data_IF_918414659132
#
_entry.id   IF_918414659132
#
_cell.length_a   1.000
_cell.length_b   1.000
_cell.length_c   1.000
_cell.angle_alpha   90.00
_cell.angle_beta   90.00
_cell.angle_gamma   90.00
#
_symmetry.space_group_name_H-M   'P 1'
#
loop_
_entity.id
_entity.type
_entity.pdbx_description
1 polymer ?
#
# COMPACT_ATOMS: atom_id res chain seq x y z
N UNK A 1 -11.28 9.61 12.47
CA UNK A 1 -11.67 8.39 11.31
C UNK A 1 -10.96 9.42 10.01
N UNK A 2 -10.01 10.21 9.46
CA UNK A 2 -10.19 11.00 8.79
C UNK A 2 -8.67 10.77 8.04
N UNK A 3 -7.47 10.00 8.07
CA UNK A 3 -6.55 9.30 7.97
C UNK A 3 -6.37 8.89 6.71
N UNK A 4 -7.94 7.93 6.05
CA UNK A 4 -7.96 7.66 5.12
C UNK A 4 -9.08 8.26 3.70
N UNK A 5 -9.58 9.29 4.47
CA UNK A 5 -10.86 10.11 3.32
C UNK A 5 -9.90 10.84 2.22
N UNK A 6 -10.67 10.17 0.99
CA UNK A 6 -10.31 10.11 -0.17
C UNK A 6 -9.03 8.91 -0.67
N UNK A 7 -8.86 8.18 0.12
CA UNK A 7 -7.66 6.83 -0.02
C UNK A 7 -8.51 5.76 -0.35
N UNK A 8 -8.47 5.05 -1.83
CA UNK A 8 -9.05 4.00 -2.42
C UNK A 8 -8.31 2.66 -1.72
N UNK A 9 -8.13 1.98 -1.00
CA UNK A 9 -7.36 1.22 -0.67
C UNK A 9 -7.28 0.16 -1.54
N UNK A 10 -8.28 -0.52 -1.77
CA UNK A 10 -8.70 -1.74 -2.84
C UNK A 10 -7.67 -1.69 -4.20
N UNK A 11 -7.65 -0.49 -4.67
CA UNK A 11 -6.84 0.02 -5.95
C UNK A 11 -5.49 0.54 -5.49
N UNK A 12 -5.15 0.73 -4.05
CA UNK A 12 -3.90 1.04 -4.13
C UNK A 12 -2.49 -1.00 -4.24
N UNK A 13 -1.04 -0.03 -4.34
CA UNK A 13 -0.43 -1.29 -4.58
C UNK A 13 0.59 -1.57 -3.70
N UNK A 14 0.72 -2.40 -3.11
CA UNK A 14 2.14 -2.45 -1.68
C UNK A 14 3.22 -2.98 -2.34
N UNK A 15 4.47 -1.90 -2.62
CA UNK A 15 5.68 -1.93 -2.47
C UNK A 15 6.26 -3.19 -1.31
N UNK A 16 6.11 -2.90 -0.26
CA UNK A 16 6.47 -3.64 0.97
C UNK A 16 5.67 -3.09 2.08
N UNK A 17 5.83 -4.60 2.78
CA UNK A 17 5.71 -4.58 4.51
C UNK A 17 6.94 -5.32 5.10
N UNK A 18 6.31 -4.75 6.54
CA UNK A 18 7.39 -5.15 7.75
C UNK A 18 6.66 -5.33 8.74
N UNK A 19 6.96 -6.09 9.73
CA UNK A 19 6.48 -6.12 11.13
C UNK A 19 7.61 -5.39 11.79
N UNK A 20 7.39 -5.07 13.02
CA UNK A 20 8.45 -3.78 13.31
C UNK A 20 7.99 -3.32 14.81
N UNK A 21 8.45 -4.39 15.35
CA UNK A 21 8.56 -4.33 16.96
C UNK A 21 8.76 -2.82 17.79
N UNK A 22 9.96 -2.50 17.22
CA UNK A 22 9.69 -0.97 17.69
C UNK A 22 8.38 0.20 17.31
N UNK A 23 7.86 -0.13 16.06
CA UNK A 23 6.35 0.73 16.08
C UNK A 23 4.90 -0.29 16.54
N UNK A 24 5.36 -1.46 17.12
CA UNK A 24 4.18 -2.23 17.80
C UNK A 24 3.72 -2.18 16.80
N UNK A 25 4.00 -2.77 15.47
CA UNK A 25 2.63 -2.89 14.74
C UNK A 25 3.35 -3.55 13.20
N UNK A 26 2.43 -3.59 12.13
CA UNK A 26 2.56 -3.73 10.69
C UNK A 26 2.79 -2.79 10.16
N UNK A 27 3.79 -2.08 9.29
CA UNK A 27 3.71 -1.38 8.58
C UNK A 27 3.77 -1.61 7.26
N UNK A 28 2.70 -1.11 6.47
CA UNK A 28 3.19 -1.30 4.82
C UNK A 28 3.44 -0.21 4.06
N UNK A 29 4.20 -0.20 2.55
CA UNK A 29 4.22 1.06 2.08
C UNK A 29 3.53 0.94 1.17
N UNK A 30 2.79 1.95 0.58
CA UNK A 30 1.82 2.10 -0.29
C UNK A 30 1.79 2.58 -1.68
N UNK A 31 1.14 2.52 -2.97
CA UNK A 31 0.79 3.31 -3.82
C UNK A 31 -0.39 3.89 -3.85
N UNK A 32 -0.59 4.46 -2.96
CA UNK A 32 -2.15 4.73 -2.67
C UNK A 32 -2.80 5.82 -3.95
N UNK A 33 -4.23 5.14 -4.17
CA UNK A 33 -4.79 5.45 -4.99
C UNK A 33 -6.05 6.42 -4.20
N UNK A 34 -5.71 7.77 -4.89
CA UNK A 34 -6.38 9.22 -4.31
C UNK A 34 -7.85 9.36 -5.10
N UNK A 35 -8.87 9.51 -4.44
CA UNK A 35 -9.96 9.60 -4.90
C UNK A 35 -9.76 11.45 -5.00
N UNK A 36 -10.95 12.12 -6.15
CA UNK A 36 -10.82 13.39 -6.54
C UNK A 36 -11.08 14.01 -5.41
N UNK A 37 -11.59 13.69 -4.55
CA UNK A 37 -11.71 14.65 -3.39
C UNK A 37 -10.84 15.04 -2.03
N UNK A 38 -9.71 14.06 -2.60
CA UNK A 38 -8.45 14.23 -1.16
C UNK A 38 -7.86 15.61 -2.03
N UNK A 39 -7.54 15.91 -1.04
CA UNK A 39 -6.41 17.11 -0.94
C UNK A 39 -5.31 17.38 -1.75
N UNK A 40 -4.47 15.95 -1.73
CA UNK A 40 -3.29 15.84 -2.32
C UNK A 40 -4.13 14.99 -4.21
N UNK A 41 -4.76 15.22 -4.42
CA UNK A 41 -5.52 14.47 -5.54
C UNK A 41 -5.19 15.71 -6.55
N UNK A 42 -4.10 14.79 -7.74
CA UNK A 42 -4.06 15.49 -8.91
C UNK A 42 -4.17 14.85 -10.15
N UNK A 43 -4.42 15.25 -11.34
CA UNK A 43 -4.91 14.48 -12.32
C UNK A 43 -4.23 13.71 -12.51
N UNK A 44 -4.52 12.61 -13.22
CA UNK A 44 -3.13 11.57 -13.84
C UNK A 44 -2.68 11.90 -14.68
N UNK A 45 -1.79 11.55 -15.36
CA UNK A 45 -1.05 11.50 -16.54
C UNK A 45 -1.76 11.11 -17.35
N UNK A 46 -1.87 10.77 -18.66
CA UNK A 46 -2.95 10.23 -19.59
C UNK A 46 -2.72 8.59 -19.90
N UNK A 47 -1.16 8.14 -19.40
CA UNK A 47 -0.76 6.91 -19.18
C UNK A 47 -0.83 6.56 -17.78
N UNK A 48 -1.58 7.04 -16.81
CA UNK A 48 -1.92 6.76 -15.66
C UNK A 48 -3.44 6.40 -15.26
N UNK A 49 -3.26 4.88 -14.90
CA UNK A 49 -4.89 4.72 -14.19
C UNK A 49 -5.62 5.52 -13.18
N UNK A 50 -4.92 6.13 -12.50
CA UNK A 50 -5.39 6.69 -11.28
C UNK A 50 -4.12 7.85 -10.88
N UNK A 51 -4.66 8.61 -10.14
CA UNK A 51 -3.93 9.31 -9.13
C UNK A 51 -3.24 8.42 -7.89
N UNK A 52 -2.12 7.86 -7.99
CA UNK A 52 -0.90 6.99 -6.57
C UNK A 52 0.01 8.53 -5.72
N UNK A 53 0.22 7.68 -5.07
CA UNK A 53 0.89 8.56 -4.09
C UNK A 53 1.28 7.65 -3.03
N UNK A 54 2.88 7.85 -2.89
CA UNK A 54 3.23 6.91 -1.84
C UNK A 54 3.31 7.35 -0.06
N UNK A 55 2.43 6.57 0.17
CA UNK A 55 2.23 6.10 1.75
C UNK A 55 2.32 5.36 2.47
N UNK A 56 2.30 5.42 3.82
CA UNK A 56 2.88 4.48 5.06
C UNK A 56 1.12 4.15 5.54
N UNK A 57 0.83 2.60 5.25
CA UNK A 57 -0.33 2.37 6.57
C UNK A 57 0.53 1.90 7.59
N UNK A 58 0.11 2.03 8.90
CA UNK A 58 0.84 1.63 10.41
C UNK A 58 -0.54 1.05 10.69
N UNK A 59 -0.97 -0.30 10.45
CA UNK A 59 -1.58 -0.70 11.68
C UNK A 59 -1.19 -1.35 13.02
N UNK A 60 -0.98 0.27 14.07
CA UNK A 60 -0.03 -0.31 15.22
C UNK A 60 -0.89 -1.03 16.17
N UNK A 61 -0.61 -2.15 17.28
CA UNK A 61 -0.80 -2.96 18.32
C UNK A 61 -1.51 -3.99 17.44
N UNK A 62 -1.09 -4.04 16.19
CA UNK A 62 -2.01 -5.62 15.42
C UNK A 62 -0.84 -6.43 15.98
N UNK A 63 -1.91 -7.51 16.52
CA UNK A 63 -1.83 -8.79 16.51
C UNK A 63 -1.89 -9.58 15.25
N UNK A 64 -0.80 -9.91 14.68
CA UNK A 64 -1.19 -10.72 12.96
C UNK A 64 -1.32 -12.07 13.64
N UNK A 65 -2.64 -12.49 13.41
CA UNK A 65 -3.80 -13.99 13.50
C UNK A 65 -3.27 -14.31 12.48
N UNK A 66 -2.68 -14.86 11.31
CA UNK A 66 -2.64 -15.81 10.36
C UNK A 66 -1.47 -15.64 9.69
N UNK A 67 -1.59 -16.16 8.31
CA UNK A 67 -0.15 -16.56 7.75
C UNK A 67 0.36 -15.66 6.45
N UNK A 68 0.81 -14.10 6.99
CA UNK A 68 1.07 -13.45 6.00
C UNK A 68 2.48 -13.45 6.50
N UNK A 69 3.13 -13.84 4.99
CA UNK A 69 4.37 -14.22 4.90
C UNK A 69 5.51 -13.18 5.24
N UNK A 70 6.77 -13.31 5.52
CA UNK A 70 7.55 -12.57 5.35
C UNK A 70 8.16 -11.58 3.64
N UNK A 71 8.16 -10.53 4.43
CA UNK A 71 8.35 -10.10 2.24
C UNK A 71 8.93 -10.71 1.70
N UNK A 72 10.31 -11.24 2.36
CA UNK A 72 11.21 -11.92 1.74
C UNK A 72 11.22 -13.45 1.38
N UNK A 73 9.74 -14.02 1.91
CA UNK A 73 9.17 -15.05 1.10
C UNK A 73 7.70 -14.91 0.10
N UNK A 74 7.62 -13.56 -0.70
CA UNK A 74 6.90 -13.52 -1.78
C UNK A 74 7.49 -13.42 -2.64
N UNK A 75 7.11 -13.48 -4.26
CA UNK A 75 7.92 -13.49 -5.55
C UNK A 75 7.62 -12.05 -5.83
N UNK A 76 7.78 -11.06 -5.95
CA UNK A 76 7.39 -9.35 -6.32
C UNK A 76 6.73 -9.38 -7.88
N UNK A 77 6.04 -8.97 -8.11
CA UNK A 77 6.25 -8.64 -9.81
C UNK A 77 6.97 -7.55 -9.80
N UNK A 78 7.23 -7.22 -11.40
CA UNK A 78 7.93 -5.66 -11.42
C UNK A 78 7.44 -5.12 -12.63
N UNK A 79 7.12 -3.84 -12.31
CA UNK A 79 6.77 -2.84 -12.69
C UNK A 79 7.67 -2.45 -14.12
N UNK A 80 6.62 -2.09 -14.83
CA UNK A 80 7.78 -1.86 -16.41
C UNK A 80 8.78 -0.47 -16.01
N UNK A 81 8.56 0.39 -15.02
CA UNK A 81 10.05 1.28 -14.44
C UNK A 81 10.85 0.17 -13.39
N UNK A 82 10.48 -1.04 -13.34
CA UNK A 82 11.68 -1.70 -12.34
C UNK A 82 11.53 -1.90 -11.14
N UNK A 83 10.38 -1.27 -10.73
CA UNK A 83 10.11 -1.41 -8.99
C UNK A 83 9.12 -2.77 -8.43
N UNK A 84 9.26 -2.76 -7.77
CA UNK A 84 8.89 -4.35 -6.92
C UNK A 84 6.87 -3.56 -6.62
N UNK A 85 6.22 -4.44 -7.17
CA UNK A 85 4.75 -4.90 -6.58
C UNK A 85 4.45 -5.95 -6.06
N UNK A 86 3.87 -6.26 -4.85
CA UNK A 86 3.50 -7.48 -4.52
C UNK A 86 2.01 -7.43 -4.50
N UNK A 87 1.33 -6.55 -5.63
CA UNK A 87 0.06 -7.11 -5.16
C UNK A 87 -0.75 -5.69 -4.80
N UNK A 88 -1.93 -5.87 -4.34
CA UNK A 88 -2.98 -5.37 -3.33
C UNK A 88 -3.40 -5.87 -2.27
N UNK A 89 -3.74 -5.38 -1.41
CA UNK A 89 -4.24 -6.23 0.17
C UNK A 89 -4.74 -7.56 0.11
N UNK A 90 -5.72 -7.56 -1.25
CA UNK A 90 -6.16 -9.30 -1.75
C UNK A 90 -5.21 -10.22 -1.77
N UNK A 91 -4.31 -9.53 -2.15
CA UNK A 91 -3.19 -10.49 -3.35
C UNK A 91 -2.06 -10.78 -2.06
N UNK A 92 -2.18 -10.44 -0.70
CA UNK A 92 -1.95 -11.07 0.45
C UNK A 92 -2.41 -11.33 1.78
N UNK A 93 -3.20 -11.03 1.63
CA UNK A 93 -3.92 -11.23 2.88
C UNK A 93 -4.99 -12.28 2.93
#
# INVERSE_FOLDING_TARGET
MAELDGVELEDSFIPSWRYSPSVGGLLFELEARLCSDHTAWEQPMPSEFGCYKRAELLFAAASVSGTLPEQSAVQPTQDSDGSRDYGSFDSIM
#
